data_IF_094989128304
#
_entry.id   IF_094989128304
#
_cell.length_a   1.000
_cell.length_b   1.000
_cell.length_c   1.000
_cell.angle_alpha   90.00
_cell.angle_beta   90.00
_cell.angle_gamma   90.00
#
_symmetry.space_group_name_H-M   'P 1'
#
loop_
_entity.id
_entity.type
_entity.pdbx_description
1 polymer ?
#
# COMPACT_ATOMS: atom_id res chain seq x y z
N UNK A 1 20.88 -24.34 -19.49
CA UNK A 1 19.57 -24.90 -19.41
C UNK A 1 18.55 -24.74 -17.77
N UNK A 2 17.50 -24.53 -17.57
CA UNK A 2 17.40 -24.82 -16.24
C UNK A 2 16.17 -26.08 -16.32
N UNK A 3 16.89 -26.98 -15.56
CA UNK A 3 17.02 -28.33 -14.94
C UNK A 3 15.32 -27.92 -14.52
N UNK A 4 14.12 -27.85 -14.51
CA UNK A 4 13.13 -28.09 -13.71
C UNK A 4 12.62 -29.63 -12.96
N UNK A 5 13.17 -29.72 -11.97
CA UNK A 5 12.68 -30.93 -11.38
C UNK A 5 10.89 -31.56 -11.91
N UNK A 6 10.00 -33.17 -12.29
CA UNK A 6 9.49 -33.17 -11.99
C UNK A 6 8.62 -32.76 -11.05
N UNK A 7 7.18 -32.59 -11.55
CA UNK A 7 6.14 -32.28 -10.58
C UNK A 7 5.69 -33.13 -10.05
N UNK A 8 5.94 -33.86 -8.85
CA UNK A 8 5.76 -35.04 -7.97
C UNK A 8 5.69 -34.80 -6.33
N UNK A 9 5.05 -35.77 -5.93
CA UNK A 9 5.35 -35.75 -4.92
C UNK A 9 6.43 -35.67 -3.79
N UNK A 10 7.84 -36.46 -4.36
CA UNK A 10 8.40 -35.51 -3.97
C UNK A 10 8.81 -33.77 -3.90
N UNK A 11 8.69 -33.44 -4.98
CA UNK A 11 8.61 -31.79 -5.33
C UNK A 11 7.94 -31.13 -4.20
N UNK A 12 6.40 -31.54 -4.42
CA UNK A 12 5.77 -30.77 -2.89
C UNK A 12 6.31 -31.08 -1.83
N UNK A 13 7.18 -32.43 -1.78
CA UNK A 13 7.59 -32.45 0.04
C UNK A 13 8.94 -31.51 -0.08
N UNK A 14 9.48 -30.99 -1.18
CA UNK A 14 10.35 -29.88 -0.85
C UNK A 14 10.12 -28.68 -1.02
N UNK A 15 8.91 -28.18 -1.18
CA UNK A 15 8.45 -26.82 -0.92
C UNK A 15 7.77 -26.65 0.01
N UNK A 16 7.59 -27.48 0.72
CA UNK A 16 7.21 -27.64 2.55
C UNK A 16 6.62 -28.83 3.36
N UNK A 17 6.18 -28.56 3.97
CA UNK A 17 4.66 -29.65 4.74
C UNK A 17 3.87 -30.04 4.07
N UNK A 18 3.94 -30.61 2.83
CA UNK A 18 2.93 -30.69 1.70
C UNK A 18 2.98 -32.41 1.94
N UNK A 19 2.01 -33.09 1.77
CA UNK A 19 1.87 -34.75 1.90
C UNK A 19 2.26 -35.08 0.38
N UNK A 20 1.48 -34.70 -0.67
CA UNK A 20 1.71 -34.98 -2.17
C UNK A 20 1.33 -33.61 -3.42
N UNK A 21 1.20 -33.23 -4.29
CA UNK A 21 1.35 -33.01 -5.33
C UNK A 21 -0.14 -31.81 -5.17
N UNK A 22 -1.22 -32.80 -4.76
CA UNK A 22 -2.65 -32.71 -4.87
C UNK A 22 -2.79 -31.20 -3.70
N UNK A 23 -1.86 -31.54 -2.15
CA UNK A 23 -1.83 -31.27 -1.53
C UNK A 23 -1.42 -29.27 -1.50
N UNK A 24 -0.12 -29.76 -2.09
CA UNK A 24 0.85 -28.34 -2.97
C UNK A 24 -0.48 -27.57 -3.52
N UNK A 25 -0.90 -28.03 -4.28
CA UNK A 25 -1.66 -27.41 -5.38
C UNK A 25 -3.16 -26.83 -5.02
N UNK A 26 -3.80 -27.45 -3.80
CA UNK A 26 -5.06 -27.19 -3.41
C UNK A 26 -4.32 -25.63 -2.10
N UNK A 27 -2.78 -26.06 -1.41
CA UNK A 27 -2.78 -24.53 -0.84
C UNK A 27 -2.61 -23.61 -2.04
N UNK A 28 -1.65 -23.75 -2.91
CA UNK A 28 -1.26 -22.69 -3.55
C UNK A 28 -2.64 -22.01 -4.24
N UNK A 29 -3.85 -23.10 -4.90
CA UNK A 29 -4.85 -22.04 -4.89
C UNK A 29 -5.78 -22.03 -4.14
N UNK A 30 -5.52 -22.14 -2.69
CA UNK A 30 -6.29 -21.32 -1.63
C UNK A 30 -5.62 -19.81 -1.43
N UNK A 31 -3.93 -19.82 -1.16
CA UNK A 31 -3.25 -18.66 -1.50
C UNK A 31 -3.98 -17.68 -2.54
N UNK A 32 -3.62 -17.98 -3.56
CA UNK A 32 -4.05 -17.38 -4.91
C UNK A 32 -5.75 -17.00 -4.37
N UNK A 33 -6.03 -17.56 -4.15
CA UNK A 33 -8.06 -17.64 -4.06
C UNK A 33 -8.14 -16.08 -2.95
N UNK A 34 -7.58 -16.40 -1.70
CA UNK A 34 -7.51 -15.41 -0.93
C UNK A 34 -6.86 -13.88 -1.53
N UNK A 35 -5.73 -13.89 -1.95
CA UNK A 35 -5.04 -12.76 -2.35
C UNK A 35 -5.98 -12.17 -3.93
N UNK A 36 -6.71 -12.93 -4.32
CA UNK A 36 -7.91 -12.25 -5.55
C UNK A 36 -8.86 -11.37 -5.23
N UNK A 37 -9.50 -12.56 -3.58
CA UNK A 37 -10.27 -11.34 -3.03
C UNK A 37 -9.98 -10.38 -2.21
N UNK A 38 -9.26 -10.36 -1.65
CA UNK A 38 -8.71 -9.63 -1.01
C UNK A 38 -8.14 -8.52 -1.68
N UNK A 39 -8.01 -8.29 -3.04
CA UNK A 39 -7.43 -7.80 -4.47
C UNK A 39 -9.21 -7.20 -4.70
N UNK A 40 -9.99 -7.78 -4.58
CA UNK A 40 -11.16 -7.52 -5.52
C UNK A 40 -12.00 -6.64 -4.16
N UNK A 41 -11.74 -6.64 -3.18
CA UNK A 41 -12.40 -5.92 -1.68
C UNK A 41 -11.62 -4.71 -2.00
N UNK A 42 -10.32 -4.77 -1.68
CA UNK A 42 -9.82 -3.22 -1.99
C UNK A 42 -10.02 -2.48 -3.21
N UNK A 43 -10.21 -3.21 -4.77
CA UNK A 43 -10.30 -2.40 -5.83
C UNK A 43 -11.77 -1.80 -5.71
N UNK A 44 -13.14 -2.69 -5.04
CA UNK A 44 -13.93 -2.03 -4.72
C UNK A 44 -14.27 -0.53 -4.02
N UNK A 45 -13.39 -1.04 -2.58
CA UNK A 45 -13.34 0.23 -1.67
C UNK A 45 -12.46 1.08 -2.33
N UNK A 46 -11.47 1.28 -3.21
CA UNK A 46 -10.79 2.40 -3.56
C UNK A 46 -11.68 3.26 -4.80
N UNK A 47 -12.81 2.02 -5.22
CA UNK A 47 -13.56 2.94 -6.54
C UNK A 47 -14.51 3.39 -5.69
N UNK A 48 -15.15 3.15 -4.73
CA UNK A 48 -15.73 3.71 -3.93
C UNK A 48 -15.93 5.20 -3.39
N UNK A 49 -15.03 5.47 -2.69
CA UNK A 49 -13.81 6.50 -2.27
C UNK A 49 -13.45 7.60 -3.59
N UNK A 50 -13.04 7.03 -5.02
CA UNK A 50 -12.62 7.43 -5.74
C UNK A 50 -13.82 8.42 -6.75
N UNK A 51 -15.24 7.68 -6.30
CA UNK A 51 -16.49 8.12 -6.89
C UNK A 51 -17.39 8.99 -5.84
N UNK A 52 -16.77 8.75 -4.37
CA UNK A 52 -17.18 9.96 -3.10
C UNK A 52 -15.94 11.49 -3.90
N UNK A 53 -15.19 10.77 -4.04
CA UNK A 53 -14.14 12.60 -4.01
C UNK A 53 -14.59 12.85 -5.20
N UNK A 54 -14.86 12.32 -6.69
CA UNK A 54 -15.33 12.76 -7.83
C UNK A 54 -16.53 13.63 -7.86
N UNK A 55 -17.38 13.36 -7.35
CA UNK A 55 -18.84 13.97 -6.71
C UNK A 55 -18.47 15.09 -5.66
N UNK A 56 -17.40 14.98 -5.03
CA UNK A 56 -17.30 16.16 -3.93
C UNK A 56 -16.66 17.21 -4.36
N UNK A 57 -17.16 18.50 -3.78
CA UNK A 57 -16.70 19.84 -3.83
C UNK A 57 -15.54 19.81 -2.85
N UNK A 58 -14.43 20.07 -2.86
CA UNK A 58 -13.22 20.20 -1.78
C UNK A 58 -12.35 20.93 -2.62
N UNK A 59 -12.35 22.63 -1.66
CA UNK A 59 -11.82 23.57 -1.74
C UNK A 59 -10.59 23.75 -0.33
N UNK A 60 -9.28 23.67 -0.52
CA UNK A 60 -8.50 23.93 0.48
C UNK A 60 -7.10 24.67 -0.47
N UNK A 61 -6.28 25.43 0.55
CA UNK A 61 -5.33 26.57 0.43
C UNK A 61 -3.94 25.61 0.22
N UNK A 62 -3.65 26.10 -0.64
CA UNK A 62 -2.32 25.71 -1.47
C UNK A 62 -1.11 25.17 -0.57
N UNK A 63 -1.37 26.06 0.73
CA UNK A 63 -0.36 25.66 2.04
C UNK A 63 0.11 24.41 2.02
N UNK A 64 -1.68 23.73 1.86
CA UNK A 64 -1.74 22.47 2.48
C UNK A 64 -0.68 21.47 1.51
N UNK A 65 -0.93 21.18 0.35
CA UNK A 65 -0.63 21.19 -0.51
C UNK A 65 1.25 21.20 -0.32
N UNK A 66 1.48 22.29 -0.54
CA UNK A 66 3.12 22.63 0.11
C UNK A 66 3.28 22.11 1.33
N UNK A 67 2.84 21.91 2.47
CA UNK A 67 3.65 21.60 3.38
C UNK A 67 3.48 19.59 3.09
N UNK A 68 2.17 19.20 2.30
CA UNK A 68 2.63 17.41 2.40
C UNK A 68 3.50 17.36 1.19
N UNK A 69 3.73 18.06 0.43
CA UNK A 69 5.19 18.01 -0.64
C UNK A 69 6.11 18.02 0.19
N UNK A 70 6.31 19.04 1.06
CA UNK A 70 7.46 19.09 1.53
C UNK A 70 7.77 17.72 2.64
N UNK A 71 7.15 16.82 3.23
CA UNK A 71 7.03 15.98 4.39
C UNK A 71 6.84 14.70 3.01
N UNK A 72 6.54 14.42 1.83
CA UNK A 72 6.99 13.95 1.07
C UNK A 72 8.60 13.57 0.80
N UNK A 73 9.21 14.68 0.32
CA UNK A 73 10.61 14.90 0.27
C UNK A 73 11.00 14.70 0.92
N UNK A 74 10.59 14.80 2.25
CA UNK A 74 11.50 14.51 3.86
C UNK A 74 11.86 13.06 3.72
N UNK A 75 10.46 12.20 3.62
CA UNK A 75 10.54 10.74 3.44
C UNK A 75 11.24 10.35 2.73
N UNK A 76 11.03 10.74 1.38
CA UNK A 76 11.96 10.37 0.46
C UNK A 76 13.62 10.58 0.75
N UNK A 77 13.94 11.45 0.49
CA UNK A 77 15.82 11.90 1.67
C UNK A 77 15.46 11.31 2.56
N UNK A 78 14.84 10.64 3.24
CA UNK A 78 15.29 9.89 5.11
C UNK A 78 15.55 8.34 4.19
N UNK A 79 14.62 8.14 3.43
CA UNK A 79 14.86 6.63 2.60
C UNK A 79 16.05 6.70 1.35
N UNK A 80 16.31 7.49 0.97
CA UNK A 80 17.78 7.44 0.12
C UNK A 80 18.84 7.67 1.03
N UNK A 81 18.79 8.36 2.10
CA UNK A 81 20.00 8.85 2.65
C UNK A 81 20.77 7.65 3.13
N UNK A 82 19.30 6.63 3.82
CA UNK A 82 19.35 5.09 4.41
C UNK A 82 20.71 4.12 3.16
N UNK A 83 19.99 4.27 2.10
CA UNK A 83 20.73 3.95 1.08
C UNK A 83 22.00 4.58 0.41
N UNK A 84 22.06 5.57 0.65
CA UNK A 84 23.29 6.79 0.41
C UNK A 84 23.18 6.56 -0.61
N UNK A 85 21.85 7.11 -1.09
CA UNK A 85 21.48 7.64 -2.48
C UNK A 85 21.44 9.25 -2.50
N UNK A 86 21.80 10.25 -2.95
CA UNK A 86 21.29 11.63 -3.40
C UNK A 86 20.04 11.48 -4.22
N UNK A 87 19.16 12.44 -3.77
CA UNK A 87 17.93 12.68 -4.49
C UNK A 87 17.97 13.06 -6.00
N UNK A 88 19.11 13.68 -6.33
CA UNK A 88 19.69 13.72 -7.95
C UNK A 88 19.93 12.86 -8.47
N UNK A 89 20.58 11.85 -7.58
CA UNK A 89 20.93 10.33 -8.68
C UNK A 89 19.67 9.77 -8.48
N UNK A 90 18.68 9.49 -7.16
CA UNK A 90 17.11 9.32 -7.58
C UNK A 90 16.77 9.07 -9.13
N UNK A 91 16.59 11.29 -9.08
CA UNK A 91 15.90 11.69 -10.31
C UNK A 91 16.36 11.89 -11.81
N UNK A 92 17.89 11.12 -11.91
CA UNK A 92 18.35 10.48 -12.98
C UNK A 92 18.06 9.23 -13.43
N UNK A 93 18.18 8.31 -12.38
CA UNK A 93 17.86 6.83 -12.53
C UNK A 93 16.26 6.41 -13.55
N UNK A 94 15.04 7.59 -12.63
CA UNK A 94 13.80 7.82 -12.79
C UNK A 94 13.78 8.47 -14.40
N UNK A 95 14.78 9.56 -14.45
CA UNK A 95 14.74 10.52 -15.97
C UNK A 95 13.50 11.55 -15.76
N UNK A 96 13.28 11.63 -14.74
CA UNK A 96 12.78 12.73 -14.22
C UNK A 96 13.37 14.04 -13.94
N UNK A 97 13.15 15.52 -14.03
CA UNK A 97 13.56 16.31 -13.99
C UNK A 97 12.93 16.48 -12.52
N UNK A 98 13.65 17.79 -11.38
CA UNK A 98 12.83 18.45 -10.51
C UNK A 98 11.74 18.33 -10.44
N UNK A 99 11.56 19.39 -11.30
CA UNK A 99 10.51 20.35 -11.66
C UNK A 99 8.87 19.36 -11.63
N UNK A 100 9.18 18.48 -12.61
CA UNK A 100 8.14 17.33 -13.22
C UNK A 100 8.25 16.25 -11.54
N UNK A 101 9.24 16.02 -10.63
CA UNK A 101 9.11 15.02 -10.08
C UNK A 101 7.78 16.03 -8.90
N UNK A 102 8.34 17.47 -8.47
CA UNK A 102 7.54 17.88 -7.65
C UNK A 102 6.11 18.30 -8.29
N UNK A 103 6.28 18.84 -9.53
CA UNK A 103 4.25 18.55 -9.90
C UNK A 103 3.82 17.18 -9.59
N UNK A 104 4.78 16.44 -9.72
CA UNK A 104 3.88 15.14 -10.02
C UNK A 104 3.49 14.93 -8.28
N UNK A 105 4.30 15.23 -6.84
CA UNK A 105 4.15 15.05 -5.96
C UNK A 105 2.95 16.05 -5.31
N UNK A 106 2.79 17.50 -6.16
CA UNK A 106 1.48 18.45 -5.97
C UNK A 106 0.37 17.72 -6.13
N UNK A 107 0.21 17.10 -7.64
CA UNK A 107 -1.05 16.29 -7.72
C UNK A 107 -1.18 15.03 -6.69
N UNK A 108 -0.51 14.39 -6.43
CA UNK A 108 -0.67 13.07 -5.58
C UNK A 108 -1.01 13.61 -4.02
N UNK A 109 -0.04 14.82 -3.53
CA UNK A 109 -1.05 15.46 -2.59
C UNK A 109 -2.19 15.92 -2.46
N UNK A 110 -2.11 16.64 -3.50
CA UNK A 110 -3.96 17.49 -4.01
C UNK A 110 -4.79 16.32 -3.54
N UNK A 111 -4.35 14.93 -4.58
CA UNK A 111 -5.67 14.06 -4.21
C UNK A 111 -5.82 13.59 -3.29
N UNK A 112 -4.71 13.60 -1.97
CA UNK A 112 -4.91 12.62 -0.83
C UNK A 112 -5.35 13.75 0.26
N UNK A 113 -4.53 14.95 0.07
CA UNK A 113 -5.59 15.95 0.78
C UNK A 113 -7.59 16.15 0.35
N UNK A 114 -7.27 16.08 -0.33
CA UNK A 114 -9.27 15.97 -1.28
C UNK A 114 -9.99 14.32 -0.42
N UNK A 115 -9.19 13.48 -0.89
CA UNK A 115 -9.67 12.31 -0.21
C UNK A 115 -9.86 12.44 1.46
N UNK A 116 -8.51 12.93 1.94
CA UNK A 116 -8.54 12.96 3.74
C UNK A 116 -10.28 14.10 3.83
N UNK A 117 -10.24 14.86 3.12
CA UNK A 117 -11.06 15.71 3.36
C UNK A 117 -12.76 15.43 3.64
N UNK A 118 -12.74 15.00 2.58
CA UNK A 118 -13.91 13.83 2.36
C UNK A 118 -14.34 12.81 2.77
N UNK A 119 -13.51 12.18 3.50
CA UNK A 119 -13.73 11.23 4.22
C UNK A 119 -14.01 11.69 5.32
N UNK A 120 -13.27 12.90 6.20
CA UNK A 120 -13.25 13.44 7.14
C UNK A 120 -14.87 14.01 7.53
N UNK A 121 -15.06 14.41 6.39
CA UNK A 121 -17.04 14.68 6.32
C UNK A 121 -18.12 13.61 6.44
N UNK A 122 -17.45 12.73 6.05
CA UNK A 122 -18.60 11.44 6.13
C UNK A 122 -18.51 10.87 7.27
N UNK A 123 -17.23 10.87 8.07
CA UNK A 123 -16.70 10.33 9.34
C UNK A 123 -17.23 10.97 10.58
N UNK A 124 -17.62 12.21 10.34
CA UNK A 124 -18.43 13.63 11.16
C UNK A 124 -20.00 13.48 10.99
N UNK A 125 -20.48 13.08 9.70
CA UNK A 125 -22.01 13.08 9.27
C UNK A 125 -22.63 11.16 10.06
N UNK A 126 -21.73 10.47 10.17
CA UNK A 126 -22.53 9.25 10.33
C UNK A 126 -21.96 8.92 11.68
N UNK A 127 -21.10 9.90 12.12
CA UNK A 127 -20.61 9.95 13.54
C UNK A 127 -19.95 8.59 13.84
N UNK A 128 -18.88 8.02 13.22
CA UNK A 128 -18.16 7.27 13.21
C UNK A 128 -16.95 7.58 14.27
N UNK A 129 -17.06 6.88 15.41
CA UNK A 129 -16.21 6.80 16.71
C UNK A 129 -15.37 5.65 16.71
N UNK A 130 -14.39 6.10 16.91
CA UNK A 130 -13.24 4.89 17.24
C UNK A 130 -12.99 4.71 18.44
N UNK A 131 -13.41 2.93 18.88
CA UNK A 131 -12.93 3.05 20.34
C UNK A 131 -11.42 2.59 21.01
N UNK A 132 -10.97 2.78 22.14
CA UNK A 132 -10.02 2.89 22.24
C UNK A 132 -9.95 1.14 22.25
N UNK A 133 -10.81 0.22 22.26
CA UNK A 133 -10.33 -1.63 21.91
C UNK A 133 -9.92 -1.80 21.00
N UNK A 134 -10.32 -1.07 19.37
CA UNK A 134 -10.35 -1.20 18.38
C UNK A 134 -8.72 -0.68 18.26
N UNK A 135 -8.41 0.50 18.60
CA UNK A 135 -7.05 1.03 18.34
C UNK A 135 -6.29 -0.31 18.82
N UNK A 136 -6.71 -0.31 20.06
CA UNK A 136 -5.74 -1.48 20.66
C UNK A 136 -5.50 -2.96 19.71
N UNK A 137 -6.96 -3.22 19.26
CA UNK A 137 -7.03 -4.59 18.43
C UNK A 137 -6.00 -4.12 17.07
N UNK A 138 -5.89 -3.02 16.63
CA UNK A 138 -4.94 -3.05 15.22
C UNK A 138 -3.93 -2.46 15.45
N UNK A 139 -3.29 -2.33 16.75
CA UNK A 139 -1.65 -2.09 17.05
C UNK A 139 -1.42 -3.46 17.15
N UNK A 140 -2.11 -4.11 18.09
CA UNK A 140 -1.55 -5.89 17.97
C UNK A 140 -1.74 -6.35 16.14
N UNK A 141 -2.54 -5.90 15.53
CA UNK A 141 -2.32 -6.66 14.34
C UNK A 141 -1.26 -5.94 13.34
N UNK A 142 -1.02 -5.38 13.35
CA UNK A 142 0.50 -4.42 12.36
C UNK A 142 1.33 -5.30 13.63
N UNK A 143 1.57 -4.79 14.76
CA UNK A 143 2.68 -5.88 15.23
C UNK A 143 2.87 -7.09 15.15
N UNK A 144 1.94 -7.84 15.10
CA UNK A 144 1.73 -9.59 14.42
C UNK A 144 2.82 -9.52 13.04
N UNK A 145 1.84 -8.52 12.23
CA UNK A 145 2.71 -8.65 10.96
C UNK A 145 3.74 -8.55 10.79
N UNK A 146 4.38 -7.21 11.41
CA UNK A 146 5.50 -6.70 11.41
C UNK A 146 6.77 -7.81 11.95
N UNK A 147 6.12 -8.55 13.06
CA UNK A 147 6.48 -9.87 13.08
C UNK A 147 7.16 -10.94 12.01
N UNK A 148 6.31 -11.29 11.58
CA UNK A 148 5.96 -12.47 10.66
C UNK A 148 6.68 -11.65 9.46
N UNK A 149 7.08 -10.52 9.19
CA UNK A 149 8.21 -9.96 8.37
C UNK A 149 9.69 -10.07 8.56
N UNK A 150 9.77 -10.15 10.16
CA UNK A 150 11.00 -10.86 10.61
C UNK A 150 11.76 -12.08 11.11
N UNK A 151 11.27 -13.19 10.45
CA UNK A 151 11.09 -14.38 10.49
C UNK A 151 11.42 -15.01 9.26
#
# INVERSE_FOLDING_TARGET
ERNLPELNDEFAKKMGDYENMDALRQDIKKRMTLAAEESADRAVEHNIIDEIVNRSKVCFPDVLVNHEVGHDIQDLQNRLSRQKITIDQYLKQIGKSQEEFIDQLKATAAERIKTGLAMGEIVDKEKIDVTPEEVEAEIDRIAADSKTERE
#
